data_IF_015511919987
#
_entry.id   IF_015511919987
#
_cell.length_a   1.000
_cell.length_b   1.000
_cell.length_c   1.000
_cell.angle_alpha   90.00
_cell.angle_beta   90.00
_cell.angle_gamma   90.00
#
_symmetry.space_group_name_H-M   'P 1'
#
loop_
_entity.id
_entity.type
_entity.pdbx_description
1 polymer ?
#
# COMPACT_ATOMS: atom_id res chain seq x y z
N UNK A 1 -1.65 -13.84 -6.25
CA UNK A 1 -0.05 -13.73 -5.83
C UNK A 1 0.41 -13.18 -4.83
N UNK A 2 1.31 -13.40 -4.09
CA UNK A 2 1.90 -13.06 -2.91
C UNK A 2 3.29 -12.63 -3.68
N UNK A 3 3.61 -11.87 -3.01
CA UNK A 3 5.21 -11.16 -3.21
C UNK A 3 6.25 -12.16 -2.46
N UNK A 4 6.67 -12.20 -2.86
CA UNK A 4 8.47 -12.48 -2.62
C UNK A 4 8.64 -11.37 -0.95
N UNK A 5 8.80 -10.74 -1.33
CA UNK A 5 9.75 -9.60 -0.56
C UNK A 5 8.92 -8.32 -0.14
N UNK A 6 9.30 -7.80 1.60
CA UNK A 6 8.83 -6.54 1.89
C UNK A 6 9.45 -5.94 1.62
N UNK A 7 9.23 -5.10 0.44
CA UNK A 7 10.59 -3.79 -0.36
C UNK A 7 11.24 -2.42 0.86
N UNK A 8 10.75 -2.58 2.03
CA UNK A 8 10.86 -1.48 2.97
C UNK A 8 10.83 -1.81 4.13
N UNK A 9 12.11 -2.25 4.80
CA UNK A 9 12.42 -2.43 6.26
C UNK A 9 13.88 -1.53 6.50
N UNK A 10 13.83 -0.61 7.22
CA UNK A 10 14.65 0.47 7.69
C UNK A 10 15.95 0.20 8.16
N UNK A 11 15.70 -0.81 8.96
CA UNK A 11 16.04 -0.76 10.41
C UNK A 11 16.79 0.30 11.01
N UNK A 12 16.07 1.28 11.74
CA UNK A 12 16.55 2.63 12.23
C UNK A 12 17.51 2.49 13.27
N UNK A 13 17.17 1.33 14.29
CA UNK A 13 17.41 0.74 15.57
C UNK A 13 18.75 -0.30 15.59
N UNK A 14 19.17 -0.84 14.71
CA UNK A 14 20.34 -1.44 14.03
C UNK A 14 22.11 -0.97 13.91
N UNK A 15 22.26 0.80 14.14
CA UNK A 15 22.75 0.96 14.12
C UNK A 15 24.06 1.01 12.49
N UNK A 16 23.01 0.34 11.26
CA UNK A 16 23.67 0.16 9.93
C UNK A 16 22.90 1.08 8.92
N UNK A 17 21.86 1.62 9.46
CA UNK A 17 21.15 2.22 8.47
C UNK A 17 20.89 3.56 9.30
N UNK A 18 20.56 4.52 8.64
CA UNK A 18 20.59 6.03 9.06
C UNK A 18 19.11 6.36 8.54
N UNK A 19 18.21 7.19 8.99
CA UNK A 19 16.94 8.22 8.29
C UNK A 19 17.58 8.88 6.93
N UNK A 20 18.72 9.52 6.78
CA UNK A 20 19.77 10.14 5.56
C UNK A 20 19.73 9.19 4.94
N UNK A 21 20.54 8.27 4.67
CA UNK A 21 20.70 6.69 3.86
C UNK A 21 19.73 6.23 3.24
N UNK A 22 18.61 6.67 3.68
CA UNK A 22 17.33 6.31 3.32
C UNK A 22 16.15 6.98 2.50
N UNK A 23 16.71 8.20 2.84
CA UNK A 23 16.24 9.73 2.32
C UNK A 23 16.84 9.53 1.17
N UNK A 24 17.80 9.33 0.92
CA UNK A 24 19.21 9.61 -0.59
C UNK A 24 18.77 8.47 -1.18
N UNK A 25 18.52 7.49 -0.36
CA UNK A 25 17.69 6.13 -1.53
C UNK A 25 16.76 6.60 -2.21
N UNK A 26 15.83 7.17 -1.65
CA UNK A 26 14.06 7.05 -2.01
C UNK A 26 14.40 8.07 -3.19
N UNK A 27 15.09 9.45 -2.92
CA UNK A 27 15.18 10.47 -3.27
C UNK A 27 15.94 10.22 -4.98
N UNK A 28 17.15 9.33 -4.90
CA UNK A 28 17.72 8.85 -5.95
C UNK A 28 16.83 7.87 -7.08
N UNK A 29 16.22 7.12 -6.22
CA UNK A 29 15.35 6.06 -7.16
C UNK A 29 14.07 6.89 -7.34
N UNK A 30 13.53 8.11 -7.20
CA UNK A 30 12.50 8.89 -7.75
C UNK A 30 13.21 9.79 -8.19
N UNK A 31 14.15 10.37 -8.45
CA UNK A 31 15.10 11.24 -9.57
C UNK A 31 14.38 12.64 -8.73
N UNK A 32 14.72 12.77 -7.52
CA UNK A 32 14.57 13.92 -6.98
C UNK A 32 13.07 14.13 -6.61
N UNK A 33 11.68 13.21 -7.56
CA UNK A 33 10.02 13.84 -7.21
C UNK A 33 10.04 12.88 -6.03
N UNK A 34 10.00 13.51 -4.79
CA UNK A 34 9.76 13.25 -3.73
C UNK A 34 9.27 13.81 -2.67
N UNK A 35 8.29 13.97 -1.93
CA UNK A 35 7.76 14.36 -0.55
C UNK A 35 8.91 13.82 0.57
N UNK A 36 10.12 14.55 0.67
CA UNK A 36 10.46 13.74 1.68
C UNK A 36 10.67 13.93 3.24
N UNK A 37 9.63 14.40 3.48
CA UNK A 37 8.90 14.63 4.89
C UNK A 37 7.40 13.66 5.66
N UNK A 38 7.35 13.45 4.30
CA UNK A 38 6.54 11.69 3.77
C UNK A 38 7.27 10.82 3.94
N UNK A 39 8.48 10.79 3.00
CA UNK A 39 9.05 9.30 3.04
C UNK A 39 9.68 9.01 4.68
N UNK A 40 10.07 10.28 5.40
CA UNK A 40 11.07 10.39 6.72
C UNK A 40 10.03 10.32 7.68
N UNK A 41 8.99 10.24 7.62
CA UNK A 41 7.43 9.41 8.39
C UNK A 41 7.57 8.19 8.45
N UNK A 42 6.97 7.53 6.84
CA UNK A 42 6.99 6.50 6.75
C UNK A 42 8.31 5.35 6.95
N UNK A 43 9.65 6.01 7.51
CA UNK A 43 10.99 5.72 7.61
C UNK A 43 11.05 5.21 8.93
N UNK A 44 10.61 6.15 9.79
CA UNK A 44 10.44 5.56 10.85
C UNK A 44 9.40 4.23 11.56
N UNK A 45 7.91 4.44 11.22
CA UNK A 45 7.40 3.92 10.99
C UNK A 45 6.91 2.02 10.61
N UNK A 46 7.33 2.59 9.48
CA UNK A 46 7.51 0.99 8.20
C UNK A 46 8.02 -0.39 9.16
N UNK A 47 9.31 -0.13 9.98
CA UNK A 47 10.04 -1.55 10.61
C UNK A 47 8.41 -2.17 11.85
N UNK A 48 7.82 -1.32 12.08
CA UNK A 48 6.99 -1.45 13.47
C UNK A 48 5.55 -2.53 12.88
N UNK A 49 4.76 -1.81 11.38
CA UNK A 49 3.99 -2.68 10.33
C UNK A 49 4.66 -4.24 10.38
N UNK A 50 6.15 -4.31 9.61
CA UNK A 50 6.68 -5.59 9.50
C UNK A 50 6.93 -6.43 10.92
N UNK A 51 7.15 -5.64 11.39
CA UNK A 51 6.90 -6.30 13.35
C UNK A 51 5.60 -6.91 13.46
N UNK A 52 4.42 -6.13 13.01
CA UNK A 52 2.86 -6.48 13.36
C UNK A 52 2.92 -7.99 12.36
N UNK A 53 3.17 -7.90 10.93
CA UNK A 53 3.01 -9.09 10.24
C UNK A 53 3.54 -9.78 10.66
N UNK A 54 4.39 -10.58 11.21
CA UNK A 54 5.54 -11.10 11.45
C UNK A 54 4.56 -11.72 13.47
N UNK A 55 3.93 -10.93 13.66
CA UNK A 55 2.95 -11.34 15.00
C UNK A 55 1.74 -11.84 14.51
N UNK A 56 1.16 -11.42 13.38
CA UNK A 56 0.28 -12.26 12.41
C UNK A 56 0.60 -13.69 12.06
N UNK A 57 1.33 -13.97 12.09
CA UNK A 57 2.01 -15.28 11.60
C UNK A 57 2.98 -15.68 10.34
N UNK A 58 2.99 -14.37 9.77
CA UNK A 58 3.74 -13.96 8.17
C UNK A 58 5.29 -14.57 8.51
N UNK A 59 5.92 -15.78 8.00
CA UNK A 59 7.16 -16.39 7.96
C UNK A 59 8.03 -15.44 7.04
N UNK A 60 8.65 -14.62 7.90
CA UNK A 60 9.84 -13.79 7.79
C UNK A 60 11.12 -14.55 7.68
N UNK A 61 11.87 -14.76 6.72
CA UNK A 61 13.02 -15.56 6.27
C UNK A 61 14.02 -15.36 7.53
N UNK A 62 14.74 -15.94 8.63
CA UNK A 62 15.64 -15.92 9.60
C UNK A 62 17.09 -16.42 9.37
N UNK A 63 17.82 -15.70 9.53
CA UNK A 63 19.40 -16.49 9.78
C UNK A 63 19.62 -17.43 10.80
N UNK A 64 20.65 -18.07 11.01
CA UNK A 64 20.92 -19.51 12.27
C UNK A 64 20.81 -18.33 13.37
N UNK A 65 21.02 -16.82 13.36
CA UNK A 65 21.14 -15.94 14.67
C UNK A 65 19.79 -15.20 14.68
N UNK A 66 19.11 -15.98 13.90
CA UNK A 66 17.60 -15.44 14.26
C UNK A 66 17.26 -13.75 13.61
N UNK A 67 18.17 -13.05 12.88
CA UNK A 67 17.81 -12.21 12.03
C UNK A 67 17.29 -12.37 11.06
N UNK A 68 16.73 -11.20 10.17
CA UNK A 68 16.08 -11.17 9.26
C UNK A 68 16.89 -11.33 8.00
N UNK A 69 16.37 -11.88 7.03
CA UNK A 69 17.07 -12.48 6.02
C UNK A 69 17.24 -10.95 4.54
N UNK A 70 17.89 -10.70 4.68
CA UNK A 70 17.82 -9.10 3.64
C UNK A 70 18.24 -9.78 2.20
N UNK A 71 17.55 -9.24 1.57
CA UNK A 71 17.82 -9.39 -0.51
C UNK A 71 18.00 -7.53 -0.61
N UNK A 72 19.87 -7.46 -0.98
CA UNK A 72 19.81 -5.67 -0.75
C UNK A 72 19.46 -5.56 0.38
N UNK A 73 19.86 -3.86 0.80
CA UNK A 73 19.67 -3.30 2.24
C UNK A 73 18.49 -2.71 2.41
N UNK A 74 17.32 -2.83 1.78
CA UNK A 74 16.13 -2.73 2.41
C UNK A 74 15.07 -3.48 2.43
N UNK A 75 15.55 -4.65 1.66
CA UNK A 75 14.16 -5.53 1.56
C UNK A 75 14.35 -6.82 2.23
N UNK A 76 13.14 -7.08 2.95
CA UNK A 76 12.94 -8.91 3.68
C UNK A 76 12.56 -9.95 2.99
N UNK A 77 12.87 -11.32 2.88
CA UNK A 77 12.70 -12.26 2.34
C UNK A 77 11.58 -12.82 3.39
N UNK A 78 10.13 -13.13 2.68
CA UNK A 78 9.30 -13.38 3.40
C UNK A 78 8.43 -14.68 1.83
N UNK A 79 7.34 -15.33 2.50
CA UNK A 79 6.92 -16.48 1.83
C UNK A 79 5.59 -15.77 1.62
N UNK A 80 5.38 -15.11 0.16
CA UNK A 80 5.06 -14.64 -0.57
C UNK A 80 3.33 -14.82 -0.98
N UNK A 81 2.68 -16.04 -0.19
CA UNK A 81 1.74 -16.73 -0.89
C UNK A 81 1.28 -16.70 0.23
N UNK A 82 1.64 -16.68 1.53
CA UNK A 82 0.68 -16.26 2.44
C UNK A 82 0.13 -14.91 3.49
N UNK A 83 1.29 -14.39 2.22
CA UNK A 83 1.14 -12.57 2.64
C UNK A 83 -0.28 -11.92 2.76
N UNK A 84 -0.79 -12.22 1.51
CA UNK A 84 -2.03 -11.63 1.63
C UNK A 84 -3.43 -11.99 2.42
N UNK A 85 -3.28 -13.87 2.33
CA UNK A 85 -4.44 -14.35 3.35
C UNK A 85 -3.90 -13.85 4.83
N UNK A 86 -2.66 -13.59 5.28
CA UNK A 86 -2.51 -13.69 6.59
C UNK A 86 -3.00 -12.35 6.87
N UNK A 87 -2.63 -11.15 6.11
CA UNK A 87 -3.40 -9.95 6.64
C UNK A 87 -4.29 -9.79 6.61
N UNK A 88 -4.84 -9.64 5.21
CA UNK A 88 -6.63 -10.06 4.80
C UNK A 88 -7.38 -10.66 6.56
N UNK A 89 -6.71 -11.75 6.92
CA UNK A 89 -7.90 -12.59 7.86
C UNK A 89 -7.44 -10.96 9.30
N UNK A 90 -6.17 -11.08 9.45
CA UNK A 90 -5.75 -10.17 10.65
C UNK A 90 -6.31 -8.67 10.23
N UNK A 91 -6.79 -8.11 9.09
CA UNK A 91 -7.65 -6.58 8.63
C UNK A 91 -9.24 -6.99 9.12
N UNK A 92 -9.64 -8.67 9.20
CA UNK A 92 -10.89 -8.85 9.18
C UNK A 92 -11.18 -8.87 10.54
N UNK A 93 -10.66 -9.99 11.57
CA UNK A 93 -10.49 -9.60 13.02
C UNK A 93 -10.80 -8.68 13.98
N UNK A 94 -9.41 -7.63 12.90
CA UNK A 94 -9.49 -6.78 13.56
C UNK A 94 -10.96 -5.10 13.11
N UNK A 95 -11.47 -5.47 11.84
CA UNK A 95 -13.03 -4.86 11.70
C UNK A 95 -13.63 -5.87 12.76
N UNK A 96 -13.95 -6.99 12.81
CA UNK A 96 -14.63 -7.57 13.54
C UNK A 96 -14.75 -7.19 15.13
N UNK A 97 -13.73 -6.47 15.82
CA UNK A 97 -13.45 -6.18 16.80
C UNK A 97 -13.67 -5.26 17.12
N UNK A 98 -13.43 -4.12 15.94
CA UNK A 98 -14.09 -3.05 15.81
C UNK A 98 -15.53 -2.83 15.43
N UNK A 99 -16.39 -3.56 15.26
CA UNK A 99 -17.73 -3.32 15.17
C UNK A 99 -17.52 -2.64 13.67
N UNK A 100 -16.83 -3.41 12.60
CA UNK A 100 -16.76 -2.11 11.52
C UNK A 100 -17.49 -3.12 10.19
N UNK A 101 -17.65 -2.69 9.29
CA UNK A 101 -18.50 -3.22 8.34
C UNK A 101 -17.21 -3.58 6.64
N UNK A 102 -17.57 -4.51 5.83
CA UNK A 102 -16.80 -4.72 4.50
C UNK A 102 -18.24 -4.92 3.77
N UNK A 103 -17.88 -3.85 2.96
CA UNK A 103 -18.74 -3.85 1.34
C UNK A 103 -18.05 -4.24 0.28
N UNK A 104 -17.90 -5.44 -0.02
CA UNK A 104 -17.43 -6.20 -1.28
C UNK A 104 -18.02 -5.75 -2.53
N UNK A 105 -17.69 -5.77 -3.57
CA UNK A 105 -17.77 -5.55 -4.95
C UNK A 105 -18.47 -4.18 -4.49
N UNK A 106 -18.31 -3.41 -4.29
CA UNK A 106 -18.67 -1.73 -4.86
C UNK A 106 -17.52 -0.95 -5.09
N UNK A 107 -17.66 -0.35 -6.21
CA UNK A 107 -16.55 0.17 -6.80
C UNK A 107 -17.08 2.06 -6.32
N UNK A 108 -15.73 2.43 -6.11
CA UNK A 108 -15.78 4.13 -5.46
C UNK A 108 -15.13 4.63 -6.49
N UNK A 109 -16.09 5.59 -7.03
CA UNK A 109 -16.10 6.87 -8.12
C UNK A 109 -15.64 8.18 -7.56
N UNK A 110 -15.94 8.30 -6.44
CA UNK A 110 -15.43 9.68 -5.87
C UNK A 110 -15.51 10.04 -5.09
N UNK A 111 -14.81 10.57 -4.45
CA UNK A 111 -15.09 11.46 -2.81
C UNK A 111 -16.41 12.26 -2.64
N UNK A 112 -17.05 11.95 -1.26
CA UNK A 112 -18.40 13.15 -1.12
C UNK A 112 -17.58 14.41 -0.13
N UNK A 113 -17.87 15.32 -1.00
CA UNK A 113 -17.61 16.60 -0.26
C UNK A 113 -18.51 17.65 -0.43
N UNK A 114 -17.98 18.09 1.22
CA UNK A 114 -18.72 19.12 1.65
C UNK A 114 -17.96 20.24 1.36
N UNK A 115 -18.26 21.40 0.75
CA UNK A 115 -16.76 22.66 0.30
C UNK A 115 -15.64 21.88 0.30
N UNK A 116 -14.80 22.33 0.98
CA UNK A 116 -13.21 21.55 0.67
C UNK A 116 -13.26 20.78 1.73
N UNK A 117 -14.18 19.92 2.27
CA UNK A 117 -13.90 18.97 3.30
C UNK A 117 -14.29 17.80 2.90
N UNK A 118 -13.26 16.47 3.37
CA UNK A 118 -13.95 14.92 2.34
C UNK A 118 -14.98 14.38 4.11
N UNK A 119 -16.09 13.83 3.18
CA UNK A 119 -17.14 13.85 4.59
C UNK A 119 -17.13 12.38 3.98
N UNK A 120 -16.87 11.29 2.69
CA UNK A 120 -16.97 10.65 2.77
C UNK A 120 -16.70 9.87 1.10
N UNK A 121 -17.37 9.04 0.65
CA UNK A 121 -16.89 8.11 -0.48
C UNK A 121 -18.29 8.12 -1.20
N UNK A 122 -18.37 7.59 -2.53
CA UNK A 122 -19.86 7.38 -3.10
C UNK A 122 -19.19 6.31 -4.63
N UNK A 123 -19.97 5.41 -4.47
CA UNK A 123 -19.67 4.75 -5.62
C UNK A 123 -21.23 3.71 -5.63
N UNK A 124 -20.73 2.25 -6.54
CA UNK A 124 -21.84 1.77 -6.68
C UNK A 124 -21.50 0.30 -6.81
N UNK A 125 -22.53 -0.35 -6.76
CA UNK A 125 -22.27 -2.36 -6.50
C UNK A 125 -22.12 -2.48 -7.92
N UNK A 126 -20.87 -3.69 -8.37
CA UNK A 126 -20.93 -4.07 -9.64
C UNK A 126 -21.92 -5.90 -9.17
N UNK A 127 -22.83 -5.82 -8.34
CA UNK A 127 -23.68 -6.94 -8.60
C UNK A 127 -25.09 -7.23 -8.30
N UNK A 128 -25.38 -5.68 -7.80
CA UNK A 128 -26.75 -5.26 -7.07
C UNK A 128 -27.59 -4.29 -7.52
N UNK A 129 -26.98 -3.81 -8.49
CA UNK A 129 -27.45 -2.03 -9.57
C UNK A 129 -27.53 -1.23 -8.25
N UNK A 130 -27.05 -1.35 -6.67
CA UNK A 130 -27.47 -0.17 -5.84
C UNK A 130 -26.08 1.00 -5.72
N UNK A 131 -26.05 2.66 -5.51
CA UNK A 131 -25.70 3.42 -5.25
C UNK A 131 -25.29 3.26 -3.72
N UNK A 132 -24.14 3.65 -3.51
CA UNK A 132 -23.90 4.01 -2.48
C UNK A 132 -23.25 5.29 -2.15
N UNK A 133 -23.58 5.74 -0.86
CA UNK A 133 -23.38 6.88 -0.21
C UNK A 133 -22.97 6.63 1.39
N UNK A 134 -20.99 6.60 1.38
CA UNK A 134 -20.58 6.29 3.13
C UNK A 134 -20.42 7.77 3.06
N UNK A 135 -21.24 7.88 4.07
CA UNK A 135 -20.28 9.63 4.89
C UNK A 135 -19.50 8.67 6.15
N UNK A 136 -18.45 9.60 6.26
CA UNK A 136 -17.35 9.48 7.19
C UNK A 136 -16.56 10.99 7.69
N UNK A 137 -16.17 10.49 8.51
CA UNK A 137 -15.92 11.88 10.04
C UNK A 137 -13.87 11.77 8.86
N UNK A 138 -13.21 10.41 8.72
CA UNK A 138 -12.68 10.25 7.31
C UNK A 138 -12.40 9.37 6.89
N UNK A 139 -11.68 9.49 5.99
CA UNK A 139 -11.92 8.61 4.52
C UNK A 139 -10.08 8.58 4.15
N UNK A 140 -9.87 6.81 4.25
CA UNK A 140 -8.81 6.26 4.26
C UNK A 140 -8.14 5.87 2.88
N UNK A 141 -7.48 6.70 1.89
CA UNK A 141 -7.41 5.75 0.55
C UNK A 141 -6.14 5.06 0.33
N UNK A 142 -6.83 3.81 -0.04
CA UNK A 142 -5.48 2.62 0.12
C UNK A 142 -6.21 1.73 -1.37
N UNK A 143 -6.30 2.34 -2.16
CA UNK A 143 -6.81 1.69 -3.81
C UNK A 143 -5.66 1.40 -4.70
N UNK A 144 -4.33 1.29 -4.33
CA UNK A 144 -3.21 0.87 -4.96
C UNK A 144 -3.02 1.67 -5.69
N UNK A 145 -2.05 1.43 -6.49
CA UNK A 145 -0.80 2.42 -7.77
C UNK A 145 -1.99 2.68 -9.15
N UNK A 146 -1.28 2.84 -10.18
CA UNK A 146 -1.59 2.87 -11.31
C UNK A 146 -1.19 2.02 -12.08
N UNK A 147 -1.84 1.20 -12.89
CA UNK A 147 -1.05 0.12 -14.35
C UNK A 147 -1.86 0.60 -15.50
N UNK A 148 -1.30 0.20 -16.69
CA UNK A 148 -1.41 0.20 -17.81
C UNK A 148 -1.62 2.12 -18.25
N UNK A 149 -1.34 2.83 -17.52
CA UNK A 149 -1.08 4.27 -17.70
C UNK A 149 0.01 4.61 -18.40
N UNK A 150 1.09 4.23 -18.41
CA UNK A 150 2.23 3.84 -19.02
C UNK A 150 2.91 2.86 -19.96
N UNK A 151 3.19 2.98 -21.14
CA UNK A 151 3.79 2.06 -22.03
C UNK A 151 4.93 1.29 -21.31
N UNK A 152 4.84 0.16 -21.22
CA UNK A 152 6.14 -0.81 -20.81
C UNK A 152 7.51 -0.62 -21.08
N UNK A 153 8.08 -0.38 -20.59
CA UNK A 153 9.60 -0.01 -20.85
C UNK A 153 10.23 -1.24 -21.85
N UNK A 154 10.08 -2.14 -21.59
CA UNK A 154 10.37 -3.31 -22.44
C UNK A 154 9.82 -3.58 -23.38
N UNK A 155 10.42 -4.01 -24.41
CA UNK A 155 10.30 -4.31 -25.95
C UNK A 155 9.78 -5.81 -26.02
N UNK A 156 9.11 -6.14 -26.55
CA UNK A 156 8.07 -7.31 -25.86
C UNK A 156 6.98 -7.90 -24.77
N UNK A 157 7.15 -7.19 -24.12
CA UNK A 157 6.07 -6.72 -22.93
C UNK A 157 4.51 -5.74 -23.42
N UNK A 158 4.57 -5.34 -24.46
CA UNK A 158 4.01 -4.18 -24.72
C UNK A 158 2.24 -4.88 -24.57
N UNK A 159 1.94 -5.61 -25.47
CA UNK A 159 0.90 -5.71 -25.86
C UNK A 159 -0.22 -6.62 -24.80
N UNK A 160 -1.00 -6.41 -24.14
CA UNK A 160 -1.83 -7.52 -23.19
C UNK A 160 -0.75 -7.63 -22.35
N UNK A 161 -0.02 -7.28 -21.97
CA UNK A 161 0.79 -7.93 -20.80
C UNK A 161 1.65 -6.87 -19.53
N UNK A 162 0.65 -7.14 -18.52
CA UNK A 162 0.32 -6.13 -17.32
C UNK A 162 0.97 -7.21 -16.31
N UNK A 163 1.96 -6.74 -15.32
CA UNK A 163 2.58 -7.80 -14.35
C UNK A 163 1.56 -7.31 -12.94
N UNK A 164 0.43 -6.67 -13.49
CA UNK A 164 -0.43 -6.62 -12.31
C UNK A 164 -1.78 -6.14 -12.80
N UNK A 165 -2.94 -6.18 -12.00
CA UNK A 165 -4.10 -6.14 -12.38
C UNK A 165 -4.51 -4.99 -13.18
N UNK A 166 -5.16 -5.06 -14.27
CA UNK A 166 -5.43 -4.20 -15.31
C UNK A 166 -6.54 -2.69 -14.77
N UNK A 167 -7.31 -3.52 -13.95
CA UNK A 167 -8.19 -2.41 -13.01
C UNK A 167 -7.75 -1.53 -12.26
N UNK A 168 -6.11 -1.14 -11.54
CA UNK A 168 -5.60 -0.79 -10.64
C UNK A 168 -5.24 0.59 -11.80
N UNK A 169 -6.04 1.60 -12.03
CA UNK A 169 -5.98 3.01 -13.27
C UNK A 169 -5.72 4.09 -12.23
N UNK A 170 -5.13 4.24 -11.55
CA UNK A 170 -4.43 5.25 -10.51
C UNK A 170 -6.31 5.73 -10.28
N UNK A 171 -6.97 5.14 -9.16
CA UNK A 171 -8.22 5.78 -8.90
C UNK A 171 -8.14 6.55 -7.53
N UNK A 172 -6.94 5.91 -6.81
CA UNK A 172 -6.23 6.80 -5.55
C UNK A 172 -5.87 8.01 -5.92
N UNK A 173 -4.85 8.34 -7.35
CA UNK A 173 -4.58 9.36 -7.23
C UNK A 173 -5.66 10.62 -8.04
N UNK A 174 -6.42 10.09 -8.39
CA UNK A 174 -7.38 10.90 -9.01
C UNK A 174 -8.63 11.59 -7.90
N UNK A 175 -9.00 9.79 -7.31
CA UNK A 175 -9.87 10.20 -5.64
C UNK A 175 -8.99 11.25 -4.54
N UNK A 176 -7.94 11.24 -4.44
CA UNK A 176 -7.22 12.70 -3.58
C UNK A 176 -7.31 13.67 -4.63
N UNK A 177 -6.71 13.53 -5.76
CA UNK A 177 -6.85 14.85 -6.47
C UNK A 177 -8.05 15.69 -6.78
N UNK A 178 -8.87 14.93 -6.32
CA UNK A 178 -10.27 15.54 -6.84
C UNK A 178 -10.64 16.24 -5.64
N UNK A 179 -10.08 15.50 -4.61
CA UNK A 179 -10.41 16.14 -3.53
C UNK A 179 -9.61 17.22 -2.63
N UNK A 180 -8.57 17.57 -3.22
CA UNK A 180 -7.77 18.83 -2.95
C UNK A 180 -6.49 18.74 -2.60
N UNK A 181 -6.48 17.12 -2.15
CA UNK A 181 -5.26 16.79 -2.25
C UNK A 181 -4.15 17.33 -3.21
N UNK A 182 -2.36 17.80 -2.28
CA UNK A 182 -1.81 17.75 -2.96
C UNK A 182 -0.98 16.50 -3.24
N UNK A 183 -0.01 16.29 -4.06
CA UNK A 183 0.55 15.14 -5.05
C UNK A 183 1.80 15.25 -5.12
#
# INVERSE_FOLDING_TARGET
>A
MGLSAINQYVDLNSGNNTLTNYLDYVRNDLMGITREDLVASIARHVDSSVHLFEKWGLPIWKDKEGKFVHEGRWQLMINGESYKVIVAEAAKNALEEAKGEIFEHVFITHPLLDGDTCVGAVGFSLRDNKFYVFKAKATMVAMGGAVHVFKPRSTGEGFGRSWYPPFNAGGSAFFTIYGGAEM
#
